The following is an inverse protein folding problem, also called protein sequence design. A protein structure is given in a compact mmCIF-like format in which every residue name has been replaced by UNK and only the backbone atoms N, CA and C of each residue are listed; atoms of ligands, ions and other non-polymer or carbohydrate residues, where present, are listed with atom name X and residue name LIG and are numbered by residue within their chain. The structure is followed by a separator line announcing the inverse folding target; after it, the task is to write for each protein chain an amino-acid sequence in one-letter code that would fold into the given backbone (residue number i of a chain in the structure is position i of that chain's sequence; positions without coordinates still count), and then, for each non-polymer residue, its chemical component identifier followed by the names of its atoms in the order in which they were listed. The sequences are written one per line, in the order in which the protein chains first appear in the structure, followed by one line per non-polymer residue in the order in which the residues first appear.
data_IF_413913875073
#
_entry.id   IF_413913875073
#
_cell.length_a   1.000
_cell.length_b   1.000
_cell.length_c   1.000
_cell.angle_alpha   90.00
_cell.angle_beta   90.00
_cell.angle_gamma   90.00
#
_symmetry.space_group_name_H-M   'P 1'
#
loop_
_entity.id
_entity.type
_entity.pdbx_description
1 polymer ?
#
# COMPACT_ATOMS: atom_id res chain seq x y z
N UNK A 1 -26.22 15.55 -3.83
CA UNK A 1 -25.00 15.26 -2.88
C UNK A 1 -23.89 15.88 -2.83
N UNK A 2 -23.86 16.62 -1.25
CA UNK A 2 -22.72 17.43 -1.65
C UNK A 2 -21.27 16.38 -1.02
N UNK A 3 -20.78 16.02 -1.74
CA UNK A 3 -19.39 15.63 -1.40
C UNK A 3 -18.03 16.45 -0.96
N UNK A 4 -17.68 15.93 0.81
CA UNK A 4 -16.19 16.94 1.00
C UNK A 4 -15.31 16.75 -0.65
N UNK A 5 -15.04 17.85 -1.03
CA UNK A 5 -14.39 18.16 -1.87
C UNK A 5 -12.65 17.46 -1.56
N UNK A 6 -12.70 17.64 -0.07
CA UNK A 6 -11.27 17.56 0.55
C UNK A 6 -11.42 15.48 0.46
N UNK A 7 -12.37 15.07 0.88
CA UNK A 7 -11.92 13.75 1.30
C UNK A 7 -12.15 13.13 -0.23
N UNK A 8 -13.22 13.23 -1.28
CA UNK A 8 -12.80 13.18 -2.81
C UNK A 8 -11.58 12.97 -2.72
N UNK A 9 -10.94 14.36 -3.41
CA UNK A 9 -9.48 14.32 -3.54
C UNK A 9 -8.63 13.44 -2.99
N UNK A 10 -8.78 13.36 -1.87
CA UNK A 10 -7.71 11.94 -0.70
C UNK A 10 -8.09 10.97 -1.11
N UNK A 11 -9.23 10.45 -1.76
CA UNK A 11 -9.78 8.86 -1.85
C UNK A 11 -9.26 9.10 -3.34
N UNK A 12 -9.04 9.87 -4.49
CA UNK A 12 -8.53 9.66 -5.39
C UNK A 12 -7.26 9.51 -5.81
N UNK A 13 -6.22 9.74 -4.59
CA UNK A 13 -5.07 10.15 -4.55
C UNK A 13 -4.57 8.37 -3.96
N UNK A 14 -5.64 8.03 -3.23
CA UNK A 14 -5.58 6.25 -2.58
C UNK A 14 -5.64 5.45 -4.53
N UNK A 15 -6.96 5.64 -5.06
CA UNK A 15 -7.21 4.99 -5.86
C UNK A 15 -6.09 4.98 -6.79
N UNK A 16 -5.28 6.18 -7.09
CA UNK A 16 -4.78 6.40 -8.37
C UNK A 16 -3.27 5.34 -7.25
N UNK A 17 -3.09 5.26 -6.49
CA UNK A 17 -1.85 4.36 -5.39
C UNK A 17 -2.32 2.94 -5.85
N UNK A 18 -3.57 2.65 -5.76
CA UNK A 18 -4.10 1.39 -5.55
C UNK A 18 -4.24 0.58 -7.32
N UNK A 19 -4.07 1.70 -8.64
CA UNK A 19 -3.59 1.32 -9.58
C UNK A 19 -2.31 1.08 -9.90
N UNK A 20 -1.67 1.78 -9.28
CA UNK A 20 -0.17 1.43 -9.56
C UNK A 20 0.03 0.16 -8.83
N UNK A 21 -0.73 -0.15 -7.22
CA UNK A 21 -0.09 -1.50 -6.65
C UNK A 21 -0.77 -2.96 -7.30
N UNK A 22 -1.88 -2.64 -7.64
CA UNK A 22 -2.38 -3.58 -8.81
C UNK A 22 -2.24 -4.00 -9.80
N UNK A 23 -0.88 -2.41 -10.64
CA UNK A 23 -0.01 -3.66 -11.71
C UNK A 23 1.28 -4.27 -10.73
N UNK A 24 1.74 -3.42 -9.81
CA UNK A 24 3.25 -4.04 -9.21
C UNK A 24 2.99 -5.32 -8.60
N UNK A 25 1.75 -6.08 -8.21
CA UNK A 25 1.93 -7.96 -7.85
C UNK A 25 2.49 -8.27 -9.46
N UNK A 26 2.43 -8.19 -10.70
CA UNK A 26 2.58 -8.68 -11.69
C UNK A 26 4.07 -8.60 -11.67
N UNK A 27 4.59 -6.94 -11.09
CA UNK A 27 5.74 -7.00 -11.62
C UNK A 27 6.92 -7.93 -10.04
N UNK A 28 6.25 -7.80 -8.97
CA UNK A 28 7.28 -8.66 -7.41
C UNK A 28 6.56 -9.76 -8.52
N UNK A 29 5.42 -11.11 -8.51
CA UNK A 29 5.98 -11.81 -8.79
C UNK A 29 6.84 -12.39 -10.20
N UNK A 30 7.11 -11.50 -11.17
CA UNK A 30 8.30 -11.71 -12.30
C UNK A 30 9.63 -11.66 -11.49
N UNK A 31 9.47 -10.60 -10.78
CA UNK A 31 10.92 -10.09 -10.12
C UNK A 31 11.42 -11.43 -8.83
N UNK A 32 10.33 -12.02 -8.21
CA UNK A 32 10.74 -13.13 -7.68
C UNK A 32 11.09 -14.15 -8.28
N UNK A 33 10.95 -14.23 -9.27
CA UNK A 33 11.73 -15.32 -10.20
C UNK A 33 13.16 -15.32 -10.83
N UNK A 34 13.56 -13.95 -9.86
CA UNK A 34 15.17 -13.93 -10.55
C UNK A 34 15.77 -13.60 -9.12
N UNK A 35 15.35 -12.70 -7.49
CA UNK A 35 15.98 -12.58 -6.43
C UNK A 35 14.74 -13.22 -5.39
N UNK A 36 16.00 -13.45 -4.46
CA UNK A 36 14.62 -13.09 -3.24
C UNK A 36 14.48 -12.06 -2.61
N UNK A 37 13.42 -12.22 -1.94
CA UNK A 37 12.26 -10.90 -1.16
C UNK A 37 13.46 -10.21 -0.58
N UNK A 38 14.27 -10.18 -0.13
CA UNK A 38 15.01 -9.54 0.61
C UNK A 38 15.65 -8.35 -0.35
N UNK A 39 16.23 -9.26 -1.17
CA UNK A 39 17.10 -8.76 -2.53
C UNK A 39 16.25 -7.52 -3.02
N UNK A 40 15.06 -8.09 -3.58
CA UNK A 40 13.99 -7.11 -4.45
C UNK A 40 13.49 -6.03 -3.35
N UNK A 41 13.73 -6.25 -1.98
CA UNK A 41 13.13 -5.66 -1.26
C UNK A 41 14.06 -4.30 -1.20
N UNK A 42 15.20 -4.28 -0.79
CA UNK A 42 16.38 -3.31 -1.00
C UNK A 42 16.38 -2.97 -1.70
N UNK A 43 16.36 -3.49 -3.10
CA UNK A 43 16.98 -2.78 -4.46
C UNK A 43 15.83 -2.11 -4.43
N UNK A 44 14.55 -2.28 -4.67
CA UNK A 44 13.74 -1.27 -4.98
C UNK A 44 13.18 -0.31 -3.96
N UNK A 45 13.45 -0.37 -2.19
CA UNK A 45 13.35 1.00 -1.68
C UNK A 45 14.63 1.80 -1.62
N UNK A 46 15.84 1.38 -2.02
CA UNK A 46 16.95 2.43 -2.01
C UNK A 46 16.79 2.87 -3.87
N UNK A 47 15.64 2.60 -4.76
CA UNK A 47 15.81 3.27 -5.96
C UNK A 47 14.29 4.03 -5.75
N UNK A 48 13.65 3.92 -4.32
CA UNK A 48 12.49 4.65 -4.27
C UNK A 48 13.04 5.60 -3.36
N UNK A 49 14.05 5.51 -2.04
CA UNK A 49 14.72 6.75 -1.33
C UNK A 49 15.61 7.71 -2.76
N UNK A 50 16.50 7.47 -3.62
CA UNK A 50 16.88 8.16 -4.66
C UNK A 50 16.00 8.81 -5.58
N UNK A 51 14.38 8.71 -6.07
CA UNK A 51 13.95 9.27 -6.55
C UNK A 51 13.36 10.02 -5.68
N UNK A 52 12.64 9.67 -3.98
CA UNK A 52 12.32 10.42 -3.44
C UNK A 52 13.08 11.96 -2.66
N UNK A 53 14.39 11.62 -2.53
CA UNK A 53 15.75 12.44 -2.11
C UNK A 53 15.58 14.15 -3.72
N UNK A 54 15.28 12.87 -4.69
CA UNK A 54 15.67 14.47 -5.75
C UNK A 54 14.09 15.08 -5.58
N UNK A 55 12.86 15.10 -5.27
CA UNK A 55 11.63 15.23 -4.88
C UNK A 55 11.94 16.13 -3.86
N UNK A 56 12.45 15.46 -2.54
CA UNK A 56 12.63 16.83 -1.35
C UNK A 56 13.64 17.88 -2.06
N UNK A 57 14.67 17.82 -2.67
CA UNK A 57 15.41 19.01 -2.93
C UNK A 57 14.96 19.60 -3.90
N UNK A 58 14.04 19.06 -4.87
CA UNK A 58 13.47 20.12 -5.65
C UNK A 58 12.27 21.21 -4.94
N UNK A 59 11.56 20.37 -4.38
CA UNK A 59 10.58 20.97 -3.32
C UNK A 59 11.34 21.94 -2.17
N UNK A 60 12.10 21.42 -1.08
CA UNK A 60 12.57 22.42 -0.66
C UNK A 60 13.44 23.58 -1.01
N UNK A 61 13.71 23.28 -2.35
CA UNK A 61 14.89 24.27 -2.89
C UNK A 61 13.89 25.69 -3.86
N UNK A 62 13.04 25.13 -3.55
CA UNK A 62 12.03 25.93 -4.69
C UNK A 62 11.42 27.04 -2.91
N UNK A 63 10.85 26.43 -2.22
CA UNK A 63 10.62 26.20 -0.91
C UNK A 63 11.57 27.92 -0.42
N UNK A 64 13.28 27.53 -0.27
CA UNK A 64 13.99 28.01 0.51
C UNK A 64 14.48 29.18 -0.23
N UNK A 65 13.56 28.94 -1.46
CA UNK A 65 14.34 30.12 -2.30
C UNK A 65 13.26 31.26 -2.29
N UNK A 66 12.65 31.01 -2.24
CA UNK A 66 11.17 32.09 -1.80
C UNK A 66 11.33 32.26 -0.26
N UNK A 67 11.51 31.54 0.57
CA UNK A 67 11.67 32.01 2.24
C UNK A 67 12.89 31.25 2.64
N UNK A 68 14.22 31.76 2.89
CA UNK A 68 15.62 31.17 3.06
C UNK A 68 15.80 30.81 4.37
N UNK A 69 14.70 31.43 5.51
CA UNK A 69 14.40 31.33 7.09
C UNK A 69 13.50 29.45 6.89
N UNK A 70 12.83 28.69 5.79
CA UNK A 70 12.66 27.68 5.99
C UNK A 70 13.45 26.42 6.30
N UNK A 71 13.05 25.71 7.58
CA UNK A 71 13.96 24.55 7.65
C UNK A 71 14.16 23.61 6.85
N UNK A 72 14.90 22.96 5.97
CA UNK A 72 15.29 22.06 5.49
C UNK A 72 14.18 20.73 6.06
N UNK A 73 14.53 19.88 6.97
CA UNK A 73 13.70 19.26 7.37
C UNK A 73 12.41 19.34 8.22
N UNK A 74 11.02 19.40 7.95
CA UNK A 74 10.34 20.23 8.74
C UNK A 74 9.86 18.68 9.86
N UNK A 75 9.79 19.65 11.43
CA UNK A 75 9.66 18.50 12.45
C UNK A 75 11.07 17.34 12.70
N UNK A 76 11.97 17.77 12.22
CA UNK A 76 12.89 16.50 11.94
C UNK A 76 13.08 16.02 13.13
N UNK A 77 12.67 15.53 14.32
CA UNK A 77 12.77 14.74 15.52
C UNK A 77 11.78 13.64 15.25
N UNK A 78 10.11 14.46 15.26
CA UNK A 78 8.83 13.49 14.51
C UNK A 78 9.16 13.32 13.29
N UNK A 79 9.69 13.49 11.92
CA UNK A 79 9.96 12.88 10.95
C UNK A 79 10.66 11.86 11.23
N UNK A 80 11.80 11.67 12.15
CA UNK A 80 12.63 11.13 12.26
C UNK A 80 11.94 9.76 12.94
N UNK A 81 11.20 9.87 13.72
CA UNK A 81 10.35 8.99 14.79
C UNK A 81 9.40 8.56 13.67
N UNK A 82 8.59 9.29 12.96
CA UNK A 82 7.32 8.86 11.97
C UNK A 82 8.19 8.02 10.66
N UNK A 83 9.45 8.44 10.61
CA UNK A 83 10.37 7.26 9.35
C UNK A 83 10.78 6.03 9.68
N UNK A 84 10.99 5.98 10.93
CA UNK A 84 11.87 4.88 11.36
C UNK A 84 10.33 4.03 12.17
N UNK A 85 9.60 4.27 12.79
CA UNK A 85 8.37 3.22 12.97
C UNK A 85 7.55 3.13 11.74
N UNK A 86 7.31 3.63 11.03
CA UNK A 86 6.29 3.20 9.44
C UNK A 86 7.20 2.36 8.83
N UNK A 87 8.75 2.74 8.51
CA UNK A 87 9.43 2.11 7.98
C UNK A 87 9.75 0.36 8.34
N UNK A 88 9.68 0.49 9.71
CA UNK A 88 10.05 -0.89 10.22
C UNK A 88 8.83 -1.70 10.30
N UNK A 89 7.60 -0.98 10.17
CA UNK A 89 6.21 -1.85 9.78
C UNK A 89 5.87 -1.88 8.46
N UNK A 90 6.84 -1.30 7.38
CA UNK A 90 6.77 -1.61 5.80
C UNK A 90 7.51 -2.15 5.85
N UNK A 91 8.71 -2.41 6.10
CA UNK A 91 9.66 -3.47 6.33
C UNK A 91 9.21 -5.01 6.34
N UNK A 92 8.67 -4.70 7.54
CA UNK A 92 8.10 -6.14 7.75
C UNK A 92 6.75 -6.73 7.10
N UNK A 93 5.80 -5.76 6.54
CA UNK A 93 4.58 -6.35 5.94
C UNK A 93 5.12 -6.38 4.31
N UNK A 94 6.32 -5.85 3.82
CA UNK A 94 6.55 -5.52 2.59
C UNK A 94 7.73 -7.09 2.62
N UNK A 95 7.98 -7.67 3.28
CA UNK A 95 8.90 -8.52 3.57
C UNK A 95 8.04 -9.77 3.26
N UNK A 96 7.07 -10.39 4.35
CA UNK A 96 5.89 -11.11 4.59
C UNK A 96 5.37 -11.30 3.23
N UNK A 97 5.03 -10.10 2.58
CA UNK A 97 4.26 -10.27 1.41
C UNK A 97 5.20 -10.79 0.32
N UNK A 98 6.70 -10.22 0.15
CA UNK A 98 7.04 -10.60 -1.19
C UNK A 98 7.56 -12.15 -0.80
N UNK A 99 7.81 -12.82 0.19
CA UNK A 99 8.02 -14.33 0.80
C UNK A 99 6.67 -14.76 0.22
N UNK A 100 5.30 -14.27 0.47
CA UNK A 100 4.20 -14.82 0.56
C UNK A 100 3.77 -14.83 -1.48
N UNK A 101 3.90 -14.09 -2.12
CA UNK A 101 3.65 -13.62 -3.24
C UNK A 101 4.71 -14.85 -4.23
N UNK A 102 5.87 -15.19 -3.82
CA UNK A 102 6.54 -15.66 -4.52
C UNK A 102 6.39 -17.61 -4.64
N UNK A 103 5.11 -17.81 -3.80
CA UNK A 103 4.66 -19.23 -3.18
C UNK A 103 3.10 -19.37 -3.27
N UNK A 104 2.58 -18.40 -3.75
CA UNK A 104 1.31 -18.74 -3.91
C UNK A 104 0.85 -17.76 -5.58
N UNK A 105 -0.52 -17.64 -5.40
CA UNK A 105 -1.61 -17.29 -6.83
C UNK A 105 -1.44 -15.75 -6.61
N UNK A 106 -1.18 -14.79 -7.06
CA UNK A 106 -1.38 -13.30 -7.35
C UNK A 106 -2.80 -13.34 -6.90
N UNK A 107 -3.47 -13.72 -7.38
CA UNK A 107 -5.25 -13.10 -6.71
C UNK A 107 -5.36 -13.48 -5.26
N UNK A 108 -4.85 -14.71 -4.73
CA UNK A 108 -5.02 -15.04 -3.61
C UNK A 108 -3.83 -14.21 -2.51
N UNK A 109 -2.52 -13.59 -3.40
CA UNK A 109 -1.88 -13.03 -2.18
C UNK A 109 -2.23 -11.35 -2.37
N UNK A 110 -3.33 -11.20 -3.80
CA UNK A 110 -4.15 -9.96 -3.95
C UNK A 110 -5.50 -10.12 -2.30
N UNK A 111 -5.97 -10.99 -1.82
CA UNK A 111 -6.54 -11.26 -0.99
C UNK A 111 -6.14 -11.36 -0.05
N UNK A 112 -5.30 -11.87 0.72
CA UNK A 112 -4.68 -11.97 1.67
C UNK A 112 -4.22 -10.83 2.43
N UNK A 113 -3.45 -10.11 1.30
CA UNK A 113 -3.00 -8.76 1.55
C UNK A 113 -3.93 -7.50 1.84
N UNK A 114 -5.10 -7.50 0.84
CA UNK A 114 -6.41 -6.49 1.38
C UNK A 114 -7.38 -6.85 2.33
N UNK A 115 -6.99 -7.72 2.98
CA UNK A 115 -7.89 -8.85 4.49
C UNK A 115 -7.90 -7.24 5.34
N UNK A 116 -6.32 -6.47 5.30
CA UNK A 116 -6.09 -5.06 5.91
C UNK A 116 -7.89 -4.09 6.00
N UNK A 117 -8.46 -4.28 4.99
CA UNK A 117 -9.76 -3.56 4.87
C UNK A 117 -10.75 -3.59 5.91
N UNK A 118 -10.64 -5.08 6.47
CA UNK A 118 -11.25 -5.06 8.11
C UNK A 118 -9.97 -5.22 9.20
N UNK A 119 -9.18 -5.24 9.15
CA UNK A 119 -8.05 -5.24 10.26
C UNK A 119 -7.91 -3.73 10.78
N UNK A 120 -7.89 -2.71 9.61
CA UNK A 120 -7.91 -1.50 9.89
C UNK A 120 -9.00 -0.76 10.93
N UNK A 121 -10.21 -0.71 10.26
CA UNK A 121 -11.55 -0.50 11.47
C UNK A 121 -11.21 -1.17 12.81
N UNK A 122 -10.69 -2.80 13.05
CA UNK A 122 -10.17 -3.53 14.59
C UNK A 122 -9.69 -3.05 14.82
N UNK A 123 -8.41 -2.70 14.13
CA UNK A 123 -7.39 -1.61 14.57
C UNK A 123 -7.63 -0.51 15.64
N UNK A 124 -8.78 0.27 14.45
CA UNK A 124 -8.93 1.21 15.00
C UNK A 124 -9.85 1.27 16.15
N UNK A 125 -10.30 0.63 16.36
CA UNK A 125 -11.52 0.40 18.18
C UNK A 125 -10.31 0.31 19.05
N UNK A 126 -8.94 -0.82 19.15
CA UNK A 126 -8.16 -1.04 20.08
C UNK A 126 -7.54 0.62 20.48
N UNK A 127 -7.17 1.46 19.19
CA UNK A 127 -6.85 2.67 19.29
C UNK A 127 -7.86 3.74 19.85
N UNK A 128 -8.86 3.81 20.40
CA UNK A 128 -9.76 4.72 20.79
C UNK A 128 -11.00 5.17 19.96
N UNK A 129 -10.78 4.90 18.55
CA UNK A 129 -11.20 5.14 17.13
C UNK A 129 -12.69 4.10 17.77
N UNK A 130 -14.10 5.20 17.13
CA UNK A 130 -15.27 4.23 16.96
C UNK A 130 -15.46 4.61 15.66
N UNK A 131 -15.00 3.17 13.98
CA UNK A 131 -15.28 3.53 13.14
C UNK A 131 -17.12 3.68 13.05
N UNK A 132 -17.91 4.46 12.52
CA UNK A 132 -19.36 4.54 12.14
C UNK A 132 -20.27 3.17 11.79
N UNK A 133 -20.75 2.84 12.22
CA UNK A 133 -21.88 1.67 11.95
C UNK A 133 -22.00 1.19 10.17
N UNK A 134 -22.23 2.79 9.40
CA UNK A 134 -21.54 2.12 7.99
C UNK A 134 -20.44 2.13 7.32
N UNK A 135 -19.51 2.72 7.98
CA UNK A 135 -18.10 2.55 7.48
C UNK A 135 -18.21 0.93 7.99
N UNK A 136 -18.77 0.24 8.81
CA UNK A 136 -18.11 -1.18 9.16
C UNK A 136 -18.79 -2.10 8.57
N UNK A 137 -20.30 -1.37 7.44
CA UNK A 137 -21.21 -2.19 6.88
C UNK A 137 -20.24 -2.29 5.43
N UNK A 138 -19.72 -1.06 4.98
CA UNK A 138 -19.04 -0.40 3.89
C UNK A 138 -17.46 -1.61 3.99
N UNK A 139 -17.02 -1.53 5.06
CA UNK A 139 -15.81 -2.49 5.14
C UNK A 139 -16.11 -3.98 4.86
N UNK A 140 -17.28 -4.39 5.45
CA UNK A 140 -17.87 -6.02 5.14
C UNK A 140 -18.24 -5.92 3.37
N UNK A 141 -18.67 -5.02 3.14
CA UNK A 141 -19.35 -5.61 1.51
C UNK A 141 -18.04 -5.04 0.46
N UNK A 142 -16.97 -4.62 0.97
CA UNK A 142 -15.81 -4.75 0.02
C UNK A 142 -15.35 -6.12 0.43
N UNK A 143 -15.18 -6.26 1.58
CA UNK A 143 -14.78 -7.96 2.17
C UNK A 143 -15.30 -9.27 1.14
N UNK A 144 -16.86 -8.84 1.03
CA UNK A 144 -16.99 -9.90 0.20
C UNK A 144 -17.15 -9.55 -0.99
N UNK A 145 -16.93 -8.18 -1.83
CA UNK A 145 -16.72 -8.16 -3.49
C UNK A 145 -15.19 -8.52 -3.36
N UNK A 146 -14.30 -8.66 -2.55
CA UNK A 146 -12.98 -9.21 -2.67
C UNK A 146 -12.54 -10.66 -2.31
N UNK A 147 -13.83 -11.35 -1.85
CA UNK A 147 -13.68 -12.60 -1.54
C UNK A 147 -14.43 -13.49 -2.98
N UNK A 148 -15.39 -12.55 -3.62
CA UNK A 148 -16.34 -13.05 -4.73
C UNK A 148 -15.34 -13.01 -6.33
N UNK A 149 -13.85 -11.65 -6.16
CA UNK A 149 -13.19 -11.10 -6.80
C UNK A 149 -12.24 -12.05 -6.88
N UNK A 150 -11.39 -12.77 -5.75
CA UNK A 150 -10.69 -13.06 -6.22
C UNK A 150 -9.83 -14.93 -5.35
N UNK A 151 -11.89 -15.34 -4.92
CA UNK A 151 -11.44 -16.35 -4.13
C UNK A 151 -12.97 -17.68 -4.89
N UNK A 152 -14.02 -16.73 -5.67
CA UNK A 152 -15.39 -17.71 -6.13
C UNK A 152 -14.67 -18.08 -6.97
N UNK A 153 -14.60 -19.40 -7.11
CA UNK A 153 -14.84 -20.54 -8.64
C UNK A 153 -13.29 -21.01 -8.64
N UNK A 154 -12.28 -20.49 -7.80
CA UNK A 154 -10.90 -20.77 -8.49
C UNK A 154 -10.02 -21.34 -7.41
N UNK A 155 -10.23 -21.49 -6.61
CA UNK A 155 -9.24 -21.65 -5.30
C UNK A 155 -9.88 -22.19 -4.16
N UNK A 156 -9.48 -23.35 -2.76
CA UNK A 156 -9.65 -23.98 -1.90
C UNK A 156 -9.04 -23.35 -0.86
N UNK A 157 -9.00 -22.60 -0.02
CA UNK A 157 -8.66 -22.13 1.22
C UNK A 157 -7.36 -23.08 1.80
N UNK A 158 -6.67 -23.38 0.69
CA UNK A 158 -5.76 -24.57 1.96
C UNK A 158 -4.04 -23.21 2.22
N UNK A 159 -4.40 -23.27 3.50
CA UNK A 159 -2.94 -22.22 4.43
C UNK A 159 -1.92 -23.05 4.31
N UNK A 160 -0.93 -22.71 3.51
CA UNK A 160 0.19 -22.82 3.23
C UNK A 160 0.95 -21.88 4.30
N UNK A 161 2.21 -22.18 3.80
CA UNK A 161 3.49 -21.14 4.86
C UNK A 161 3.09 -19.71 4.00
N UNK A 162 3.06 -19.78 2.42
CA UNK A 162 3.23 -18.49 2.00
C UNK A 162 1.59 -17.83 2.40
N UNK A 163 0.58 -18.60 2.22
CA UNK A 163 -0.67 -17.79 2.50
C UNK A 163 -0.57 -17.45 4.60
N UNK A 164 0.10 -17.75 5.23
CA UNK A 164 0.39 -17.10 6.66
C UNK A 164 1.53 -16.57 6.42
N UNK A 165 2.43 -16.29 6.03
CA UNK A 165 3.04 -14.59 5.32
C UNK A 165 1.91 -13.35 4.69
N UNK A 166 1.00 -13.65 3.93
CA UNK A 166 0.29 -12.69 3.65
C UNK A 166 -0.86 -12.81 4.55
N UNK A 167 -1.11 -13.55 5.24
CA UNK A 167 -1.81 -12.77 6.55
C UNK A 167 -1.55 -12.18 7.85
N UNK A 168 -0.24 -12.48 7.94
CA UNK A 168 0.62 -11.92 8.79
C UNK A 168 1.05 -10.34 8.03
N UNK A 169 1.33 -10.29 6.75
CA UNK A 169 1.21 -9.06 6.06
C UNK A 169 -0.02 -8.29 5.56
N UNK A 170 -1.35 -8.96 6.16
CA UNK A 170 -2.34 -7.76 5.93
C UNK A 170 -2.58 -7.04 7.30
N UNK A 171 -1.90 -7.63 8.54
CA UNK A 171 -2.06 -7.29 10.05
C UNK A 171 -1.06 -6.29 10.07
N UNK A 172 0.54 -6.34 9.36
CA UNK A 172 1.50 -5.31 9.26
C UNK A 172 1.19 -3.88 8.47
N UNK A 173 0.52 -4.39 7.67
CA UNK A 173 0.00 -3.10 6.54
C UNK A 173 -1.15 -2.38 7.17
N UNK A 174 -1.80 -3.06 7.79
CA UNK A 174 -2.89 -2.50 8.77
C UNK A 174 -2.31 -1.59 10.31
N UNK A 175 -1.49 -2.33 10.28
CA UNK A 175 -0.26 -1.00 11.39
C UNK A 175 0.26 -0.15 10.89
N UNK A 176 0.73 -0.46 9.57
CA UNK A 176 1.65 0.57 8.93
C UNK A 176 0.38 1.94 8.73
N UNK A 177 -0.43 1.69 8.02
CA UNK A 177 -1.55 2.29 8.02
C UNK A 177 -2.32 3.54 8.90
N UNK A 178 -2.32 2.48 10.42
CA UNK A 178 -2.55 3.34 11.42
C UNK A 178 -1.10 4.32 11.90
N UNK A 179 -0.06 3.79 11.42
CA UNK A 179 0.92 4.73 11.55
C UNK A 179 1.17 5.94 11.02
N UNK A 180 0.82 5.95 10.06
CA UNK A 180 1.00 6.77 8.63
C UNK A 180 -0.22 7.71 9.09
N UNK A 181 -1.69 7.46 9.98
CA UNK A 181 -2.10 8.27 9.97
C UNK A 181 -2.22 9.18 11.17
N UNK A 182 -1.28 8.26 12.03
CA UNK A 182 -1.16 9.22 12.93
C UNK A 182 0.22 9.97 12.81
N UNK A 183 1.11 10.09 11.72
CA UNK A 183 1.79 10.65 11.14
C UNK A 183 1.81 11.87 10.55
N UNK A 184 1.13 11.59 9.52
CA UNK A 184 1.02 12.17 8.15
C UNK A 184 0.43 13.93 8.64
N UNK A 185 -0.68 14.13 9.27
CA UNK A 185 -1.24 15.22 10.00
C UNK A 185 -0.18 16.42 10.17
N UNK A 186 0.87 15.73 10.67
CA UNK A 186 1.92 16.90 11.51
C UNK A 186 3.35 16.84 10.44
N UNK A 187 3.56 15.85 9.23
CA UNK A 187 4.79 15.86 7.92
C UNK A 187 4.48 16.41 7.19
N UNK A 188 5.64 16.84 6.53
CA UNK A 188 5.35 16.71 4.59
C UNK A 188 5.75 15.19 4.32
N UNK A 189 4.60 15.02 3.53
CA UNK A 189 4.02 13.63 3.40
C UNK A 189 5.18 12.69 2.31
N UNK A 190 5.63 14.08 1.54
CA UNK A 190 7.43 13.57 0.89
C UNK A 190 8.86 13.22 1.64
N UNK A 191 8.49 14.00 2.82
CA UNK A 191 9.91 13.69 3.81
C UNK A 191 9.18 12.70 4.25
N UNK A 192 8.20 12.20 5.01
CA UNK A 192 7.87 10.94 5.28
C UNK A 192 7.87 9.99 4.98
N UNK A 193 7.58 10.35 3.18
CA UNK A 193 7.86 8.72 2.34
C UNK A 193 9.12 8.67 2.58
N UNK A 194 10.26 9.42 2.07
CA UNK A 194 11.36 9.21 2.14
C UNK A 194 12.29 8.91 3.23
N UNK A 195 11.63 9.05 4.71
CA UNK A 195 12.14 8.46 6.13
C UNK A 195 11.71 7.31 5.90
N UNK A 196 10.41 6.67 5.50
CA UNK A 196 9.83 5.50 5.86
C UNK A 196 10.79 4.77 4.78
N UNK A 197 10.96 4.56 3.41
CA UNK A 197 11.74 4.29 2.65
C UNK A 197 13.26 3.40 3.06
N UNK A 198 13.80 5.07 3.83
CA UNK A 198 15.41 5.07 4.31
C UNK A 198 14.90 3.89 4.86
N UNK A 199 14.48 3.59 6.13
CA UNK A 199 14.35 2.91 7.02
C UNK A 199 14.42 1.44 6.79
N UNK A 200 13.23 1.38 5.48
CA UNK A 200 12.93 -0.16 4.80
C UNK A 200 14.59 -0.87 4.39
N UNK A 201 15.00 0.34 3.26
CA UNK A 201 16.52 0.12 2.72
C UNK A 201 17.16 -0.42 3.63
N UNK A 202 17.32 0.42 4.58
CA UNK A 202 18.47 -0.26 5.64
C UNK A 202 18.14 -1.49 6.37
N UNK A 203 17.07 -1.80 6.75
CA UNK A 203 16.41 -2.98 7.24
C UNK A 203 16.48 -4.33 6.42
N UNK A 204 15.99 -4.07 4.89
CA UNK A 204 15.98 -4.84 3.65
C UNK A 204 17.30 -5.59 3.62
N UNK A 205 18.45 -4.41 3.42
CA UNK A 205 19.60 -4.41 3.07
C UNK A 205 20.30 -5.33 4.22
N UNK A 206 19.87 -5.01 5.57
CA UNK A 206 20.53 -5.74 6.79
C UNK A 206 20.11 -7.33 6.17
N UNK A 207 19.28 -7.41 6.07
CA UNK A 207 18.31 -8.79 6.14
C UNK A 207 18.91 -9.96 5.10
N UNK A 208 18.79 -8.87 3.89
CA UNK A 208 19.53 -9.59 2.64
C UNK A 208 21.06 -9.78 2.64
N UNK A 209 21.70 -8.77 3.76
CA UNK A 209 23.14 -9.92 3.72
C UNK A 209 22.49 -10.62 4.74
N UNK A 210 22.10 -11.00 5.54
CA UNK A 210 22.06 -12.15 6.61
C UNK A 210 20.90 -13.72 6.13
N UNK A 211 20.50 -13.62 4.98
CA UNK A 211 19.94 -14.22 4.66
C UNK A 211 20.20 -14.76 2.71
N UNK A 212 20.49 -14.00 2.36
CA UNK A 212 20.41 -14.22 0.76
C UNK A 212 21.73 -13.74 0.01
N UNK A 213 22.53 -14.44 -0.95
CA UNK A 213 23.42 -14.03 -1.62
C UNK A 213 23.25 -13.74 -2.90
N UNK A 214 22.98 -12.51 -3.42
CA UNK A 214 22.48 -12.06 -4.90
C UNK A 214 23.75 -11.63 -5.39
N UNK A 215 23.41 -12.24 -6.78
CA UNK A 215 24.48 -12.30 -7.49
C UNK A 215 24.18 -11.06 -8.50
N UNK A 216 24.80 -9.81 -9.19
CA UNK A 216 24.35 -8.83 -10.06
C UNK A 216 23.72 -9.47 -11.31
N UNK A 217 23.68 -10.38 -11.87
CA UNK A 217 23.42 -10.95 -13.14
C UNK A 217 21.62 -11.33 -12.60
N UNK A 218 21.40 -12.05 -11.40
CA UNK A 218 20.14 -11.98 -10.77
C UNK A 218 19.17 -10.14 -10.17
N UNK A 219 19.95 -9.27 -10.05
CA UNK A 219 19.36 -8.15 -10.08
C UNK A 219 19.42 -7.71 -11.27
N UNK A 220 20.07 -8.24 -12.34
CA UNK A 220 19.67 -7.60 -13.94
C UNK A 220 18.74 -7.95 -14.16
N UNK A 221 18.42 -9.45 -13.81
CA UNK A 221 17.35 -10.04 -14.44
C UNK A 221 15.88 -9.36 -14.01
N UNK A 222 16.50 -9.06 -12.69
CA UNK A 222 15.20 -8.64 -12.20
C UNK A 222 14.81 -6.88 -12.35
N UNK A 223 15.53 -6.56 -13.17
CA UNK A 223 15.82 -4.39 -13.17
C UNK A 223 14.74 -4.28 -13.77
N UNK A 224 14.41 -4.38 -14.67
CA UNK A 224 12.55 -4.15 -14.56
C UNK A 224 11.77 -4.12 -13.81
N UNK A 225 11.47 -5.35 -13.18
CA UNK A 225 10.09 -5.20 -12.07
C UNK A 225 10.80 -4.15 -10.82
N UNK A 226 12.53 -4.28 -10.44
CA UNK A 226 12.90 -3.37 -9.36
C UNK A 226 12.36 -1.94 -9.69
N UNK A 227 12.56 -1.64 -11.00
CA UNK A 227 12.53 -0.13 -11.90
C UNK A 227 11.18 -0.16 -11.45
N UNK A 228 10.39 -0.56 -11.63
CA UNK A 228 8.74 0.18 -11.88
C UNK A 228 8.34 -0.04 -10.12
N UNK A 229 8.64 -1.06 -9.28
CA UNK A 229 8.37 -1.46 -7.91
C UNK A 229 9.15 -0.29 -6.93
N UNK A 230 10.39 0.32 -7.34
CA UNK A 230 11.16 1.23 -6.64
C UNK A 230 10.53 2.57 -7.04
N UNK A 231 10.24 2.94 -8.37
CA UNK A 231 9.84 4.15 -8.85
C UNK A 231 8.42 4.45 -8.54
N UNK A 232 7.77 3.86 -9.14
CA UNK A 232 6.54 3.85 -9.26
C UNK A 232 5.31 3.37 -8.12
N UNK A 233 5.74 2.35 -7.28
CA UNK A 233 4.98 1.75 -6.74
C UNK A 233 5.65 2.14 -5.05
N UNK A 234 6.69 1.89 -5.25
CA UNK A 234 7.52 2.44 -3.68
C UNK A 234 7.66 4.44 -3.79
N UNK A 235 8.05 4.65 -5.14
CA UNK A 235 8.42 6.44 -4.51
C UNK A 235 6.95 7.10 -4.84
N UNK A 236 6.04 6.48 -6.05
CA UNK A 236 4.80 6.87 -6.35
C UNK A 236 3.68 6.92 -5.49
N UNK A 237 3.31 5.30 -5.48
CA UNK A 237 2.34 5.31 -4.79
C UNK A 237 1.99 5.69 -3.16
N UNK A 238 2.98 5.10 -2.68
CA UNK A 238 3.55 5.05 -0.99
C UNK A 238 3.21 6.75 -0.64
N UNK A 239 3.84 7.19 -1.26
CA UNK A 239 3.66 9.38 -1.57
C UNK A 239 2.26 9.13 -1.33
N UNK A 240 1.34 8.74 -2.13
CA UNK A 240 0.54 9.36 -2.57
C UNK A 240 -0.45 8.59 -1.51
N UNK A 241 -0.46 7.60 -0.77
CA UNK A 241 -0.76 6.92 0.22
C UNK A 241 -0.95 8.10 1.47
N UNK A 242 0.19 8.41 1.93
CA UNK A 242 0.77 8.93 2.87
C UNK A 242 -0.03 10.59 2.69
N UNK A 243 0.07 11.33 1.39
CA UNK A 243 -0.58 12.37 1.32
C UNK A 243 -2.30 12.43 1.12
N UNK A 244 -2.37 11.25 0.58
CA UNK A 244 -4.25 11.09 0.93
C UNK A 244 -4.87 10.56 1.84
N UNK A 245 -3.69 9.73 3.02
CA UNK A 245 -4.60 9.72 4.44
C UNK A 245 -4.54 10.82 5.27
N UNK A 246 -3.65 11.84 4.62
CA UNK A 246 -3.78 12.89 5.82
C UNK A 246 -5.46 13.18 5.44
N UNK A 247 -5.54 13.53 7.17
CA UNK A 247 -7.24 13.93 7.17
C UNK A 247 -8.27 13.00 6.80
N UNK A 248 -8.11 11.96 6.50
CA UNK A 248 -9.09 10.97 5.93
C UNK A 248 -9.17 10.19 7.01
N UNK A 249 -10.14 9.42 7.18
CA UNK A 249 -10.31 8.21 8.39
C UNK A 249 -9.82 7.10 8.01
N UNK A 250 -8.66 5.77 8.43
CA UNK A 250 -7.94 4.89 8.33
C UNK A 250 -8.95 3.99 7.33
N UNK A 251 -10.52 3.55 7.44
CA UNK A 251 -11.09 2.68 7.03
C UNK A 251 -11.58 3.69 5.48
N UNK A 252 -11.71 4.49 5.48
CA UNK A 252 -11.89 5.11 4.27
C UNK A 252 -10.89 4.46 3.11
N UNK A 253 -9.58 4.89 3.94
CA UNK A 253 -8.32 4.63 3.23
C UNK A 253 -8.31 3.45 2.92
N UNK A 254 -8.47 2.44 3.65
CA UNK A 254 -8.15 1.11 3.56
C UNK A 254 -8.98 0.63 2.38
N UNK A 255 -10.18 1.08 2.67
CA UNK A 255 -11.13 0.46 1.46
C UNK A 255 -10.89 1.42 -0.04
N UNK A 256 -10.53 2.03 -0.09
CA UNK A 256 -9.57 3.28 -1.42
C UNK A 256 -8.60 1.80 -2.01
N UNK A 257 -7.32 1.52 -0.70
CA UNK A 257 -6.34 1.39 -1.46
C UNK A 257 -6.68 -0.10 -1.88
N UNK A 258 -7.44 -1.44 -1.16
CA UNK A 258 -8.04 -2.57 -1.54
C UNK A 258 -8.34 -2.59 -3.41
N UNK A 259 -8.86 -1.35 -3.51
CA UNK A 259 -9.02 -1.47 -4.84
C UNK A 259 -7.79 -1.64 -5.95
N UNK A 260 -6.76 -1.86 -5.21
CA UNK A 260 -5.74 -2.56 -5.72
C UNK A 260 -5.56 -4.20 -6.97
N UNK A 261 -6.75 -4.81 -6.14
CA UNK A 261 -7.22 -5.95 -6.00
C UNK A 261 -7.92 -5.61 -7.58
N UNK A 262 -8.67 -5.12 -7.34
CA UNK A 262 -9.84 -4.77 -8.95
C UNK A 262 -9.43 -4.28 -10.05
N UNK A 263 -8.18 -3.12 -9.41
CA UNK A 263 -7.29 -2.69 -11.04
C UNK A 263 -6.06 -3.77 -11.33
N UNK A 264 -5.71 -4.85 -10.63
CA UNK A 264 -5.32 -5.91 -10.64
C UNK A 264 -5.72 -7.05 -11.58
N UNK A 265 -6.94 -7.20 -11.72
CA UNK A 265 -7.88 -8.03 -12.23
C UNK A 265 -8.22 -7.05 -13.64
N UNK A 266 -8.62 -6.35 -13.64
CA UNK A 266 -8.63 -5.20 -14.69
C UNK A 266 -7.44 -5.21 -15.84
N UNK A 267 -6.34 -5.30 -15.27
CA UNK A 267 -5.17 -5.20 -15.61
C UNK A 267 -4.66 -6.61 -15.80
N UNK A 268 -5.17 -7.32 -15.96
CA UNK A 268 -5.40 -8.95 -15.93
C UNK A 268 -5.67 -9.10 -17.28
N UNK A 269 -7.17 -8.61 -17.60
CA UNK A 269 -8.07 -8.74 -18.50
C UNK A 269 -7.54 -7.94 -19.89
N UNK A 270 -7.25 -6.72 -19.47
CA UNK A 270 -6.79 -5.75 -20.80
C UNK A 270 -5.31 -6.21 -21.20
N UNK A 271 -4.06 -6.37 -20.53
CA UNK A 271 -2.93 -6.05 -20.88
C UNK A 271 -2.43 -7.87 -21.29
N UNK A 272 -3.18 -8.90 -20.64
CA UNK A 272 -2.93 -10.41 -20.67
C UNK A 272 -3.96 -10.88 -21.28
N UNK A 273 -5.38 -10.60 -21.82
CA UNK A 273 -6.38 -11.18 -22.10
C UNK A 273 -6.87 -12.02 -21.54
N UNK A 274 -6.60 -12.14 -19.65
CA UNK A 274 -7.56 -12.79 -18.96
C UNK A 274 -9.08 -12.45 -19.23
N UNK A 275 -9.61 -13.37 -19.24
CA UNK A 275 -11.15 -13.59 -19.09
C UNK A 275 -12.22 -12.99 -17.86
N UNK A 276 -12.58 -12.48 -17.47
CA UNK A 276 -13.23 -11.64 -15.95
C UNK A 276 -14.42 -12.80 -16.52
N UNK A 277 -15.05 -13.70 -14.96
CA UNK A 277 -16.31 -14.45 -15.19
C UNK A 277 -17.36 -13.00 -14.09
N UNK A 278 -18.67 -13.19 -14.41
CA UNK A 278 -19.59 -12.80 -14.00
C UNK A 278 -19.36 -12.45 -12.44
N UNK A 279 -18.88 -13.49 -11.32
CA UNK A 279 -18.51 -13.32 -10.51
C UNK A 279 -17.71 -12.47 -10.20
N UNK A 280 -16.37 -12.27 -10.93
CA UNK A 280 -15.52 -11.51 -10.54
C UNK A 280 -15.68 -9.94 -10.55
N UNK A 281 -16.63 -9.89 -11.83
CA UNK A 281 -17.43 -8.76 -12.09
C UNK A 281 -18.35 -8.11 -10.92
N UNK A 282 -18.95 -8.78 -10.12
CA UNK A 282 -19.93 -8.73 -9.12
C UNK A 282 -19.48 -8.31 -8.18
N UNK A 283 -18.12 -9.13 -7.51
CA UNK A 283 -17.30 -8.74 -6.97
C UNK A 283 -16.36 -7.45 -7.07
N UNK A 284 -16.11 -6.89 -8.23
CA UNK A 284 -15.71 -5.58 -8.94
C UNK A 284 -16.64 -4.43 -8.21
N UNK A 285 -18.32 -5.13 -8.82
CA UNK A 285 -19.30 -4.06 -8.61
C UNK A 285 -19.30 -3.66 -7.05
N UNK A 286 -18.98 -4.65 -6.32
CA UNK A 286 -19.67 -4.40 -4.69
C UNK A 286 -18.40 -3.44 -4.25
N UNK A 287 -17.11 -3.89 -4.79
CA UNK A 287 -16.22 -3.18 -3.91
C UNK A 287 -16.32 -1.85 -3.99
N UNK A 288 -16.47 -1.58 -5.46
CA UNK A 288 -16.99 -0.16 -5.94
C UNK A 288 -18.12 0.99 -5.35
N UNK A 289 -18.80 0.49 -5.25
CA UNK A 289 -20.51 0.25 -4.27
C UNK A 289 -20.18 0.62 -2.74
N UNK A 290 -18.87 -0.21 -2.52
CA UNK A 290 -18.43 0.05 -0.73
C UNK A 290 -17.87 1.32 -0.92
N UNK A 291 -16.99 1.87 -1.56
CA UNK A 291 -16.27 2.78 -1.43
C UNK A 291 -17.10 3.99 -1.85
N UNK A 292 -18.07 3.53 -2.37
CA UNK A 292 -19.12 5.06 -3.21
C UNK A 292 -19.67 5.41 -1.95
N UNK A 293 -20.37 4.67 -1.69
CA UNK A 293 -21.12 4.06 0.19
C UNK A 293 -20.18 5.00 1.49
N UNK A 294 -19.07 4.69 1.24
CA UNK A 294 -18.39 5.39 2.47
C UNK A 294 -18.20 6.73 2.03
N UNK A 295 -18.06 7.39 1.00
CA UNK A 295 -17.92 8.77 0.71
C UNK A 295 -19.00 9.88 1.03
N UNK A 296 -20.57 8.94 0.92
CA UNK A 296 -21.85 9.39 1.13
C UNK A 296 -21.56 10.18 3.06
N UNK A 297 -22.05 11.26 2.78
CA UNK A 297 -21.97 11.66 4.65
C UNK A 297 -23.18 11.00 5.16
N UNK A 298 -22.43 10.72 6.82
CA UNK A 298 -23.67 10.42 7.58
C UNK A 298 -25.22 11.78 7.54
N UNK A 299 -26.14 11.53 7.79
CA UNK A 299 -26.91 12.68 8.38
C UNK A 299 -26.87 12.45 9.58
N UNK A 300 -26.19 13.60 10.25
CA UNK A 300 -26.14 13.77 11.79
C UNK A 300 -27.85 13.66 12.16
N UNK A 301 -28.13 12.61 12.74
CA UNK A 301 -29.56 12.75 13.75
C UNK A 301 -28.67 13.42 14.87
N UNK A 302 -29.71 14.79 14.71
CA UNK A 302 -29.81 15.77 15.93
C UNK A 302 -30.80 14.92 16.62
#
# INVERSE_FOLDING_TARGET
MNFDKKQLRNTLLLLLGALIWGTAFVAQSVGSGYVGPYTFLAARSWLACAFLIVLVLLRRGKARKADPGVPFWINGRMLLRGGVFCGIALFAASAAQQIGIGTTSTAKAGFLTALYVVLVPLLGVFFGRRPGVKLGICACISLAGLYLLCLAGHDTLTLTGGEWMLLLCSLLFAFQIMLVDHYSPRLDGVQLSFAEFFATAVLSTIFMFAFETPTFAQIQGAAVSIAYCGILSSGVAYTLQIVGQKELDPTIASMAMCMESVFSALAGWLILGQTLSGVELAGCALMFAAIIGAQIPEKVRN
#
